data_IF_886139687808
#
_entry.id   IF_886139687808
#
_cell.length_a   1.000
_cell.length_b   1.000
_cell.length_c   1.000
_cell.angle_alpha   90.00
_cell.angle_beta   90.00
_cell.angle_gamma   90.00
#
_symmetry.space_group_name_H-M   'P 1'
#
loop_
_entity.id
_entity.type
_entity.pdbx_description
1 polymer ?
#
# COMPACT_ATOMS: atom_id res chain seq x y z
N UNK A 1 -3.65 26.51 8.30
CA UNK A 1 -2.37 25.71 7.15
C UNK A 1 -3.53 24.34 7.72
N UNK A 2 -3.21 23.96 6.02
CA UNK A 2 -3.31 22.52 6.30
C UNK A 2 -2.57 21.41 6.74
N UNK A 3 -3.05 20.40 7.61
CA UNK A 3 -2.08 19.65 8.01
C UNK A 3 -1.59 18.32 6.88
N UNK A 4 -0.55 17.63 7.35
CA UNK A 4 -0.22 16.85 5.93
C UNK A 4 -0.78 15.91 6.99
N UNK A 5 -1.16 14.61 5.74
CA UNK A 5 -1.31 13.33 6.39
C UNK A 5 -1.09 12.55 5.71
N UNK A 6 0.01 12.87 4.34
CA UNK A 6 0.59 11.41 3.95
C UNK A 6 1.78 12.18 3.15
N UNK A 7 2.78 11.51 3.00
CA UNK A 7 4.59 11.71 2.66
C UNK A 7 5.01 11.01 2.04
N UNK A 8 5.09 11.11 0.81
CA UNK A 8 5.98 10.42 -0.65
C UNK A 8 6.98 10.27 0.89
N UNK A 9 7.71 8.77 0.02
CA UNK A 9 8.61 8.12 0.39
C UNK A 9 10.22 9.69 0.57
N UNK A 10 10.29 9.90 -0.43
CA UNK A 10 11.21 11.21 -0.93
C UNK A 10 10.89 12.69 -0.34
N UNK A 11 9.93 12.92 0.39
CA UNK A 11 9.21 13.56 1.45
C UNK A 11 9.85 13.60 2.88
N UNK A 12 10.31 12.36 3.35
CA UNK A 12 10.01 11.91 4.51
C UNK A 12 11.73 11.86 4.70
N UNK A 13 12.21 11.13 6.35
CA UNK A 13 13.43 10.48 6.44
C UNK A 13 13.26 10.31 7.65
N UNK A 14 14.50 9.16 8.01
CA UNK A 14 14.62 7.99 8.96
C UNK A 14 14.54 8.93 10.47
N UNK A 15 14.08 10.13 10.98
CA UNK A 15 14.10 10.56 12.48
C UNK A 15 12.70 11.22 12.53
N UNK A 16 11.66 10.67 11.41
CA UNK A 16 9.79 11.34 11.60
C UNK A 16 9.60 9.81 12.20
N UNK A 17 10.11 9.04 12.94
CA UNK A 17 9.60 7.88 13.11
C UNK A 17 8.15 7.86 13.60
N UNK A 18 8.05 9.04 14.47
CA UNK A 18 6.86 9.16 15.52
C UNK A 18 5.57 9.65 14.59
N UNK A 19 6.05 10.06 13.05
CA UNK A 19 4.98 10.44 12.60
C UNK A 19 4.94 9.61 11.25
N UNK A 20 5.58 9.08 10.71
CA UNK A 20 6.18 8.08 9.36
C UNK A 20 5.48 6.09 10.40
N UNK A 21 6.12 6.44 11.55
CA UNK A 21 6.00 4.58 12.09
C UNK A 21 7.57 4.26 11.44
N UNK A 22 8.12 3.21 11.94
CA UNK A 22 9.48 2.40 12.13
C UNK A 22 9.32 2.25 10.32
N UNK A 23 8.18 1.54 10.36
CA UNK A 23 8.69 0.85 8.34
C UNK A 23 8.86 2.38 7.35
N UNK A 24 7.31 3.53 7.77
CA UNK A 24 7.52 4.28 6.71
C UNK A 24 9.18 5.68 6.93
N UNK A 25 9.29 5.25 8.34
CA UNK A 25 10.43 5.98 8.02
C UNK A 25 11.77 5.46 7.71
N UNK A 26 11.83 4.19 7.63
CA UNK A 26 12.91 3.30 7.05
C UNK A 26 13.32 3.21 5.77
N UNK A 27 11.88 3.43 4.86
CA UNK A 27 11.46 3.63 3.45
C UNK A 27 11.91 4.92 3.07
N UNK A 28 11.56 6.29 3.69
CA UNK A 28 11.75 7.41 3.48
C UNK A 28 12.95 7.76 3.64
N UNK A 29 14.36 7.24 4.45
CA UNK A 29 15.68 7.16 4.71
C UNK A 29 16.18 6.48 3.48
N UNK A 30 15.78 5.64 2.94
CA UNK A 30 16.74 4.22 2.21
C UNK A 30 16.39 5.03 0.91
N UNK A 31 15.19 6.07 0.27
CA UNK A 31 14.65 6.33 -0.58
C UNK A 31 15.99 7.64 -0.38
N UNK A 32 16.28 8.46 0.27
CA UNK A 32 16.63 9.85 0.63
C UNK A 32 18.31 9.18 0.32
N UNK A 33 19.08 8.21 0.90
CA UNK A 33 20.10 7.35 0.91
C UNK A 33 20.47 7.30 -0.73
N UNK A 34 19.32 7.03 -1.51
CA UNK A 34 19.57 6.72 -3.21
C UNK A 34 19.28 5.18 -3.32
N UNK A 35 18.88 4.53 -2.34
CA UNK A 35 18.71 3.08 -2.33
C UNK A 35 17.79 2.51 -3.18
N UNK A 36 17.65 1.98 -4.21
CA UNK A 36 16.93 0.99 -4.99
C UNK A 36 15.20 0.93 -4.31
N UNK A 37 14.82 1.75 -3.73
CA UNK A 37 13.19 1.68 -3.19
C UNK A 37 12.07 1.84 -4.62
N UNK A 38 11.37 1.04 -4.10
CA UNK A 38 9.94 1.31 -5.21
C UNK A 38 9.32 2.78 -4.64
N UNK A 39 8.41 3.77 -5.73
CA UNK A 39 7.98 4.72 -5.37
C UNK A 39 6.61 4.10 -4.39
N UNK A 40 6.08 5.33 -3.48
CA UNK A 40 5.48 4.58 -2.33
C UNK A 40 5.23 6.17 -1.92
N UNK A 41 4.39 5.96 -0.66
CA UNK A 41 4.19 6.80 0.32
C UNK A 41 3.69 6.63 1.41
N UNK A 42 3.42 7.19 3.06
CA UNK A 42 2.70 6.73 3.69
C UNK A 42 2.16 7.76 4.47
N UNK A 43 0.90 7.37 4.85
CA UNK A 43 -0.12 7.40 5.58
C UNK A 43 0.38 7.71 7.27
N UNK A 44 0.26 9.08 7.84
CA UNK A 44 0.69 9.30 8.93
C UNK A 44 0.37 8.75 10.05
N UNK A 45 0.78 8.70 11.32
CA UNK A 45 -0.09 8.05 12.59
C UNK A 45 -0.48 9.31 13.27
N UNK A 46 -0.56 10.59 13.03
CA UNK A 46 -1.60 11.51 13.21
C UNK A 46 -2.98 10.96 12.48
N UNK A 47 -2.52 10.81 10.95
CA UNK A 47 -4.10 10.29 10.44
C UNK A 47 -4.92 9.32 10.78
N UNK A 48 -4.08 8.51 11.34
CA UNK A 48 -4.40 7.27 12.11
C UNK A 48 -5.21 7.61 13.25
N UNK A 49 -4.83 8.65 14.09
CA UNK A 49 -5.04 9.09 15.20
C UNK A 49 -6.69 9.34 14.99
N UNK A 50 -6.48 10.40 14.03
CA UNK A 50 -7.57 11.09 13.50
C UNK A 50 -8.85 10.51 12.85
N UNK A 51 -8.67 8.98 12.27
CA UNK A 51 -9.63 7.96 11.88
C UNK A 51 -10.45 7.81 13.35
N UNK A 52 -9.57 7.38 14.40
CA UNK A 52 -10.09 6.93 15.53
C UNK A 52 -10.77 8.36 16.46
N UNK A 53 -10.54 9.43 16.30
CA UNK A 53 -11.30 10.39 16.83
C UNK A 53 -12.56 10.54 16.05
N UNK A 54 -12.23 10.50 14.77
CA UNK A 54 -13.67 10.73 14.17
C UNK A 54 -14.69 9.53 14.24
N UNK A 55 -14.51 8.51 14.99
CA UNK A 55 -15.57 7.38 14.73
C UNK A 55 -15.10 6.28 13.77
N UNK A 56 -13.89 5.81 13.51
CA UNK A 56 -13.39 5.27 12.93
C UNK A 56 -13.89 5.52 11.20
N UNK A 57 -13.99 6.92 10.81
CA UNK A 57 -14.04 7.41 9.90
C UNK A 57 -13.10 7.68 8.91
N UNK A 58 -12.63 7.93 7.68
CA UNK A 58 -11.83 8.77 7.02
C UNK A 58 -12.46 9.85 6.93
N UNK A 59 -11.85 11.39 7.20
CA UNK A 59 -12.20 12.41 7.02
C UNK A 59 -11.57 12.73 5.41
N UNK A 60 -12.70 13.62 4.57
CA UNK A 60 -12.84 14.05 3.52
C UNK A 60 -11.18 14.57 3.21
N UNK A 61 -10.21 15.23 3.95
CA UNK A 61 -9.06 16.05 3.85
C UNK A 61 -7.72 14.53 3.47
N UNK A 62 -8.20 13.84 4.11
CA UNK A 62 -7.35 12.42 3.91
C UNK A 62 -6.88 11.94 2.78
N UNK A 63 -8.51 11.52 3.14
CA UNK A 63 -9.31 10.96 1.27
C UNK A 63 -8.94 11.42 -0.37
N UNK A 64 -8.66 12.61 0.23
CA UNK A 64 -8.28 13.83 -0.79
C UNK A 64 -6.47 13.77 -0.83
N UNK A 65 -5.84 13.83 -0.22
CA UNK A 65 -4.62 13.86 0.25
C UNK A 65 -3.97 12.50 -0.38
N UNK A 66 -4.63 11.30 -0.09
CA UNK A 66 -4.01 10.26 -0.35
C UNK A 66 -4.47 9.79 -2.04
N UNK A 67 -5.55 10.25 -2.36
CA UNK A 67 -6.03 10.38 -4.25
C UNK A 67 -5.20 10.73 -5.26
N UNK A 68 -4.45 12.07 -4.40
CA UNK A 68 -3.54 13.21 -5.00
C UNK A 68 -1.94 12.52 -4.72
N UNK A 69 -1.94 11.87 -3.73
CA UNK A 69 -0.29 11.00 -3.79
C UNK A 69 -0.73 9.96 -4.55
N UNK A 70 -2.04 9.45 -5.04
CA UNK A 70 -2.09 8.04 -6.37
C UNK A 70 -1.94 8.75 -7.10
N UNK A 71 -2.23 9.63 -7.15
CA UNK A 71 -2.35 10.38 -9.05
C UNK A 71 -0.61 10.62 -8.85
N UNK A 72 0.17 11.33 -8.01
CA UNK A 72 1.81 11.17 -8.31
C UNK A 72 2.44 10.12 -8.43
N UNK A 73 1.82 8.97 -7.88
CA UNK A 73 2.34 8.02 -8.32
C UNK A 73 2.85 7.42 -9.76
N UNK A 74 1.12 7.38 -10.47
CA UNK A 74 1.23 7.16 -11.22
C UNK A 74 1.71 7.31 -12.01
N UNK A 75 2.12 8.97 -12.46
CA UNK A 75 2.49 9.80 -12.79
C UNK A 75 4.16 9.56 -13.17
N UNK A 76 4.82 9.20 -12.07
CA UNK A 76 6.17 9.02 -11.26
C UNK A 76 6.58 7.32 -12.25
N UNK A 77 5.75 6.63 -12.00
CA UNK A 77 5.88 5.20 -12.37
C UNK A 77 5.38 4.97 -13.70
N UNK A 78 4.90 5.97 -14.25
CA UNK A 78 4.03 5.58 -15.97
C UNK A 78 2.93 4.28 -16.18
N UNK A 79 2.32 4.29 -14.39
CA UNK A 79 1.34 2.90 -14.34
C UNK A 79 0.06 3.45 -13.86
N UNK A 80 -1.02 2.91 -14.14
CA UNK A 80 -2.28 3.19 -13.11
C UNK A 80 -2.86 2.01 -12.35
N UNK A 81 -3.58 1.93 -11.71
CA UNK A 81 -4.69 1.26 -11.51
C UNK A 81 -6.12 0.78 -11.93
N UNK A 82 -5.65 -0.47 -12.15
CA UNK A 82 -6.68 -1.01 -13.07
C UNK A 82 -6.30 -1.04 -14.77
N UNK A 83 -5.11 -0.90 -15.05
CA UNK A 83 -4.55 -0.22 -16.20
C UNK A 83 -4.24 -1.50 -16.73
N UNK A 84 -5.09 -2.02 -18.18
CA UNK A 84 -4.47 -3.43 -18.83
C UNK A 84 -3.64 -3.29 -19.51
N UNK A 85 -2.69 -1.95 -19.69
CA UNK A 85 -1.34 -2.18 -20.66
C UNK A 85 -0.12 -2.37 -19.63
N UNK A 86 -0.33 -1.48 -18.75
CA UNK A 86 1.09 -1.13 -17.13
C UNK A 86 0.23 -0.84 -16.18
N UNK A 87 -0.61 -2.25 -15.54
CA UNK A 87 -0.86 -1.67 -14.21
C UNK A 87 0.31 -1.91 -13.14
N UNK A 88 -0.46 -0.46 -11.75
CA UNK A 88 0.13 -0.52 -10.82
C UNK A 88 -0.33 -1.12 -10.26
N UNK A 89 0.47 -1.96 -9.28
CA UNK A 89 0.57 -2.92 -8.22
C UNK A 89 1.52 -2.20 -7.29
N UNK A 90 0.66 -2.05 -5.79
CA UNK A 90 1.49 -1.83 -4.71
C UNK A 90 1.28 -2.83 -3.66
N UNK A 91 2.64 -2.78 -2.48
CA UNK A 91 1.83 -3.31 -1.15
C UNK A 91 1.38 -2.39 -0.11
N UNK A 92 0.15 -2.65 0.75
CA UNK A 92 -0.39 -2.22 1.50
C UNK A 92 0.65 -2.83 2.73
N UNK A 93 1.18 -1.86 4.09
CA UNK A 93 1.56 -2.55 4.90
C UNK A 93 0.79 -1.58 6.21
N UNK A 94 0.64 -2.43 7.30
CA UNK A 94 0.09 -1.45 8.48
C UNK A 94 1.62 -1.32 8.92
N UNK A 95 1.65 -0.17 9.65
CA UNK A 95 2.88 0.15 10.52
C UNK A 95 2.87 0.79 11.65
N UNK A 96 3.64 0.50 12.85
CA UNK A 96 3.18 0.69 14.54
C UNK A 96 4.84 1.40 14.54
N UNK A 97 4.90 2.36 15.59
CA UNK A 97 6.09 2.72 15.89
C UNK A 97 7.52 1.84 16.44
N UNK A 98 6.37 1.14 16.80
CA UNK A 98 7.77 0.07 17.37
C UNK A 98 7.00 -1.51 16.49
N UNK A 99 8.35 -2.21 15.79
CA UNK A 99 7.71 -3.40 14.76
C UNK A 99 7.85 -4.46 15.58
N UNK A 100 6.41 -5.14 15.63
CA UNK A 100 6.93 -6.47 16.53
C UNK A 100 6.05 -7.69 15.82
N UNK A 101 6.66 -8.44 15.95
CA UNK A 101 6.11 -9.93 14.80
C UNK A 101 5.41 -10.24 15.08
N UNK A 102 4.20 -10.70 14.48
CA UNK A 102 2.48 -10.71 14.21
C UNK A 102 1.69 -9.49 14.42
N UNK A 103 2.41 -8.45 14.61
CA UNK A 103 1.18 -7.12 15.15
C UNK A 103 1.14 -6.45 13.87
N UNK A 104 1.60 -6.80 12.35
CA UNK A 104 1.11 -6.06 10.97
C UNK A 104 0.87 -6.73 10.08
N UNK A 105 -0.24 -6.58 9.55
CA UNK A 105 -0.61 -7.42 8.04
C UNK A 105 0.00 -6.21 6.63
N UNK A 106 -0.03 -7.30 6.02
CA UNK A 106 0.64 -6.80 4.50
C UNK A 106 -0.20 -6.89 3.60
N UNK A 107 -0.49 -6.60 2.61
CA UNK A 107 -1.36 -6.86 1.50
C UNK A 107 -0.30 -6.70 0.44
N UNK A 108 -0.66 -7.71 -0.71
CA UNK A 108 0.32 -7.66 -1.62
C UNK A 108 -0.24 -7.57 -2.78
N UNK A 109 0.48 -6.94 -4.09
CA UNK A 109 -0.42 -6.97 -5.25
C UNK A 109 -1.77 -5.95 -5.38
N UNK A 110 -1.83 -5.26 -4.42
CA UNK A 110 -3.14 -4.41 -4.03
C UNK A 110 -3.56 -3.82 -5.51
N UNK A 111 -4.21 -3.96 -6.23
CA UNK A 111 -4.55 -3.31 -7.94
C UNK A 111 -5.09 -4.55 -8.75
N UNK A 112 -4.69 -5.99 -8.33
CA UNK A 112 -5.42 -6.36 -9.40
C UNK A 112 -6.81 -6.95 -9.58
N UNK A 113 -7.07 -7.05 -10.24
CA UNK A 113 -8.24 -7.81 -10.95
C UNK A 113 -8.38 -8.87 -11.77
N UNK A 114 -9.90 -9.05 -12.58
CA UNK A 114 -9.81 -10.33 -13.13
C UNK A 114 -8.98 -9.91 -14.36
N UNK A 115 -9.16 -8.22 -14.97
CA UNK A 115 -8.66 -8.09 -16.30
C UNK A 115 -7.10 -7.98 -16.30
N UNK A 116 -6.68 -7.36 -15.25
CA UNK A 116 -5.16 -7.33 -15.16
C UNK A 116 -4.65 -8.52 -14.86
N UNK A 117 -5.16 -9.92 -14.03
CA UNK A 117 -4.49 -10.98 -14.48
C UNK A 117 -4.53 -11.25 -15.69
N UNK A 118 -5.71 -11.23 -16.00
CA UNK A 118 -5.49 -12.20 -17.89
C UNK A 118 -4.21 -11.45 -18.65
N UNK A 119 -4.08 -9.83 -18.58
CA UNK A 119 -3.16 -9.31 -19.12
C UNK A 119 -1.85 -9.86 -18.49
N UNK A 120 -1.58 -9.74 -17.46
CA UNK A 120 -0.22 -10.49 -16.63
C UNK A 120 0.15 -12.03 -17.22
N UNK A 121 -0.90 -12.72 -17.23
CA UNK A 121 -0.91 -14.42 -17.92
C UNK A 121 -0.38 -14.44 -19.39
N UNK A 122 -0.99 -13.22 -19.81
CA UNK A 122 -0.63 -13.48 -21.21
C UNK A 122 0.93 -12.70 -22.00
N UNK A 123 1.18 -11.55 -20.98
CA UNK A 123 2.42 -10.96 -20.92
C UNK A 123 3.58 -12.08 -20.06
N UNK A 124 3.61 -12.37 -19.42
CA UNK A 124 4.48 -13.20 -18.72
C UNK A 124 4.48 -14.63 -19.46
N UNK A 125 3.55 -14.88 -19.93
CA UNK A 125 3.66 -16.35 -21.01
C UNK A 125 3.20 -17.45 -19.52
N UNK A 126 3.09 -17.51 -17.78
CA UNK A 126 2.76 -18.11 -17.08
C UNK A 126 1.15 -17.59 -16.10
N UNK A 127 0.61 -18.66 -17.04
CA UNK A 127 -0.98 -18.07 -16.66
C UNK A 127 -0.90 -18.22 -15.06
N UNK A 128 -0.19 -19.62 -14.99
CA UNK A 128 -0.53 -20.16 -13.40
C UNK A 128 0.03 -19.26 -12.77
N UNK A 129 1.46 -18.67 -12.34
CA UNK A 129 1.75 -17.47 -11.57
C UNK A 129 1.41 -16.56 -11.52
N UNK A 130 0.29 -16.21 -12.56
CA UNK A 130 -0.39 -14.81 -12.41
C UNK A 130 -1.57 -15.15 -11.68
N UNK A 131 -2.76 -16.11 -11.90
CA UNK A 131 -3.42 -16.23 -10.89
C UNK A 131 -3.45 -16.98 -9.72
N UNK A 132 -1.82 -17.55 -9.21
CA UNK A 132 -1.27 -17.94 -8.39
C UNK A 132 -1.43 -16.05 -6.93
N UNK A 133 -0.81 -15.41 -7.71
CA UNK A 133 -0.62 -13.98 -7.05
C UNK A 133 -2.19 -13.03 -6.79
N UNK A 134 -3.23 -13.68 -8.22
CA UNK A 134 -4.41 -13.14 -7.77
C UNK A 134 -4.94 -13.87 -6.46
N UNK A 135 -4.89 -15.61 -6.32
CA UNK A 135 -5.75 -15.80 -5.19
C UNK A 135 -4.65 -15.51 -4.17
N UNK A 136 -3.59 -15.44 -4.17
CA UNK A 136 -2.95 -14.83 -2.62
C UNK A 136 -3.85 -13.63 -2.49
N UNK A 137 -4.17 -12.39 -3.44
CA UNK A 137 -3.97 -11.03 -2.89
C UNK A 137 -5.90 -11.43 -2.60
N UNK A 138 -6.52 -12.28 -3.20
CA UNK A 138 -8.20 -12.62 -2.51
C UNK A 138 -7.82 -13.18 -1.25
N UNK A 139 -7.10 -14.01 -0.74
CA UNK A 139 -6.89 -14.78 0.19
C UNK A 139 -6.66 -13.54 1.67
N UNK A 140 -5.47 -12.76 0.96
CA UNK A 140 -4.83 -11.54 2.10
C UNK A 140 -5.93 -10.60 2.60
N UNK A 141 -6.42 -10.31 1.43
CA UNK A 141 -7.41 -8.56 1.32
C UNK A 141 -8.54 -9.87 2.33
N UNK A 142 -9.13 -10.67 2.05
CA UNK A 142 -9.97 -11.42 2.64
C UNK A 142 -9.86 -11.49 4.18
N UNK A 143 -8.85 -12.07 4.43
CA UNK A 143 -8.29 -12.26 5.81
C UNK A 143 -8.24 -10.90 6.72
N UNK A 144 -7.39 -9.87 5.88
CA UNK A 144 -7.25 -8.94 6.79
C UNK A 144 -7.80 -7.86 6.58
N UNK A 145 -8.54 -7.48 5.84
CA UNK A 145 -9.70 -6.32 5.26
C UNK A 145 -11.08 -7.14 5.39
N UNK A 146 -11.15 -8.38 5.05
CA UNK A 146 -13.01 -8.37 5.07
C UNK A 146 -13.32 -9.53 6.61
N UNK A 147 -12.34 -9.86 7.00
CA UNK A 147 -12.04 -10.45 8.36
C UNK A 147 -12.98 -12.20 7.88
N UNK A 148 -12.33 -12.28 6.58
CA UNK A 148 -12.37 -14.14 6.33
C UNK A 148 -11.36 -14.78 6.76
N UNK A 149 -11.31 -15.83 7.38
CA UNK A 149 -10.59 -16.19 8.30
C UNK A 149 -9.81 -17.29 6.95
N UNK A 150 -8.24 -17.32 6.47
CA UNK A 150 -7.06 -18.59 6.30
C UNK A 150 -7.50 -19.65 5.47
N UNK A 151 -8.16 -20.18 6.39
CA UNK A 151 -8.93 -21.84 6.39
C UNK A 151 -9.73 -21.49 5.14
N UNK A 152 -10.57 -20.81 4.95
CA UNK A 152 -11.43 -21.18 4.09
C UNK A 152 -10.35 -20.75 2.75
N UNK A 153 -9.40 -21.15 2.34
CA UNK A 153 -8.92 -20.93 1.38
C UNK A 153 -7.45 -21.77 0.92
N UNK A 154 -7.45 -22.52 2.33
CA UNK A 154 -6.57 -23.43 2.18
C UNK A 154 -6.58 -25.01 2.37
N UNK A 155 -7.97 -24.98 2.12
CA UNK A 155 -8.69 -26.50 2.09
C UNK A 155 -8.37 -26.97 0.46
#
# INVERSE_FOLDING_TARGET
>A
MAKKWVYLFKEGNGSMRELLGGKGANLAEMTTLGLPVPQGFTITTEACTQYYEDGRKINDEIVAEIMANIEKMEEITGKKFGDLERPLLVSVRSGARASMPGMMDTILNLGLNEEVVEVMAAKSGNARWAYDCYRRFIQMYSDVVMEVGKKYFEE
#
